data_IF_272927784747
#
_entry.id   IF_272927784747
#
_cell.length_a   1.000
_cell.length_b   1.000
_cell.length_c   1.000
_cell.angle_alpha   90.00
_cell.angle_beta   90.00
_cell.angle_gamma   90.00
#
_symmetry.space_group_name_H-M   'P 1'
#
loop_
_entity.id
_entity.type
_entity.pdbx_description
1 polymer ?
#
# COMPACT_ATOMS: atom_id res chain seq x y z
N UNK A 1 23.00 48.01 1.70
CA UNK A 1 22.70 46.24 1.28
C UNK A 1 20.89 46.28 1.64
N UNK A 2 20.21 45.98 0.37
CA UNK A 2 18.99 45.27 0.63
C UNK A 2 18.73 43.60 1.46
N UNK A 3 18.12 43.74 2.45
CA UNK A 3 17.98 42.16 3.00
C UNK A 3 16.64 41.68 2.23
N UNK A 4 17.04 40.16 2.10
CA UNK A 4 15.89 39.84 1.40
C UNK A 4 14.25 40.16 2.39
N UNK A 5 13.22 39.96 1.88
CA UNK A 5 12.06 40.31 2.14
C UNK A 5 11.30 39.26 1.83
N UNK A 6 10.62 37.96 2.31
CA UNK A 6 9.43 37.44 1.85
C UNK A 6 8.58 37.06 2.68
N UNK A 7 7.28 37.40 1.77
CA UNK A 7 5.96 37.10 1.85
C UNK A 7 5.64 35.95 1.78
N UNK A 8 4.64 35.22 2.52
CA UNK A 8 4.01 34.12 1.91
C UNK A 8 2.41 34.05 2.55
N UNK A 9 1.48 33.91 1.05
CA UNK A 9 0.04 33.97 1.47
C UNK A 9 -0.47 33.21 1.41
N UNK A 10 -1.32 32.20 1.82
CA UNK A 10 -1.80 30.81 1.46
C UNK A 10 -3.57 31.54 1.83
N UNK A 11 -4.58 30.68 0.88
CA UNK A 11 -5.81 30.64 0.94
C UNK A 11 -6.49 29.45 1.83
N UNK A 12 -6.59 28.99 2.32
CA UNK A 12 -7.56 27.82 2.84
C UNK A 12 -8.61 27.06 1.71
N UNK A 13 -8.00 26.07 1.73
CA UNK A 13 -8.79 25.15 0.35
C UNK A 13 -9.46 24.07 1.26
N UNK A 14 -10.77 23.67 1.50
CA UNK A 14 -10.63 21.91 1.91
C UNK A 14 -10.07 21.18 0.56
N UNK A 15 -9.52 20.31 1.44
CA UNK A 15 -8.92 19.09 -0.01
C UNK A 15 -10.32 18.03 -0.22
N UNK A 16 -10.35 17.83 -1.57
CA UNK A 16 -11.79 16.76 -1.72
C UNK A 16 -11.45 15.57 -0.76
N UNK A 17 -12.73 14.96 -0.57
CA UNK A 17 -12.39 13.73 0.83
C UNK A 17 -11.88 12.78 -0.62
N UNK A 18 -10.82 12.02 0.04
CA UNK A 18 -10.34 11.06 -1.22
C UNK A 18 -10.93 9.37 -0.29
N UNK A 19 -11.60 9.00 -0.88
CA UNK A 19 -12.00 8.00 -0.47
C UNK A 19 -12.25 6.50 -1.34
N UNK A 20 -11.58 5.72 -0.78
CA UNK A 20 -10.91 4.54 -2.21
C UNK A 20 -11.97 3.32 -1.60
N UNK A 21 -12.29 2.92 -2.87
CA UNK A 21 -13.01 1.96 -3.01
C UNK A 21 -12.38 0.50 -3.75
N UNK A 22 -11.95 -0.43 -3.32
CA UNK A 22 -11.83 -1.84 -3.71
C UNK A 22 -13.09 -2.87 -3.90
N UNK A 23 -12.74 -3.02 -5.02
CA UNK A 23 -13.69 -4.39 -5.58
C UNK A 23 -13.01 -5.44 -6.22
N UNK A 24 -13.55 -6.89 -5.87
CA UNK A 24 -12.96 -8.32 -6.04
C UNK A 24 -11.77 -8.59 -5.65
N UNK A 25 -10.99 -9.71 -5.92
CA UNK A 25 -10.38 -10.47 -4.91
C UNK A 25 -8.80 -9.88 -5.50
N UNK A 26 -8.34 -9.72 -4.58
CA UNK A 26 -6.99 -8.95 -4.78
C UNK A 26 -5.49 -10.04 -5.53
N UNK A 27 -6.11 -10.97 -4.70
CA UNK A 27 -4.96 -12.00 -5.30
C UNK A 27 -4.92 -12.58 -6.63
N UNK A 28 -4.01 -12.03 -6.83
CA UNK A 28 -4.35 -12.68 -9.01
C UNK A 28 -3.35 -13.40 -9.18
N UNK A 29 -2.68 -13.98 -8.67
CA UNK A 29 -1.69 -15.03 -8.82
C UNK A 29 -0.51 -15.23 -7.91
N UNK A 30 1.01 -15.53 -8.16
CA UNK A 30 2.10 -16.01 -7.65
C UNK A 30 3.08 -15.63 -9.02
N UNK A 31 4.44 -15.43 -8.46
CA UNK A 31 5.54 -15.27 -9.13
C UNK A 31 6.71 -15.63 -8.24
N UNK A 32 7.83 -16.20 -8.88
CA UNK A 32 9.46 -16.29 -8.77
C UNK A 32 9.73 -14.70 -8.45
N UNK A 33 10.27 -14.95 -6.79
CA UNK A 33 10.81 -13.60 -6.37
C UNK A 33 12.15 -13.97 -5.83
N UNK A 34 13.04 -13.06 -5.91
CA UNK A 34 14.48 -13.95 -4.89
C UNK A 34 14.54 -12.61 -3.17
N UNK A 35 14.41 -12.94 -2.43
CA UNK A 35 14.67 -12.28 -1.12
C UNK A 35 15.87 -13.32 -0.51
N UNK A 36 16.94 -12.40 0.09
CA UNK A 36 17.82 -12.72 0.71
C UNK A 36 19.03 -14.10 0.26
N UNK A 37 18.64 -14.05 -1.42
CA UNK A 37 19.41 -14.42 -1.81
C UNK A 37 18.54 -16.16 -2.39
N UNK A 38 17.42 -16.30 -1.66
CA UNK A 38 16.35 -17.34 -1.97
C UNK A 38 15.55 -16.83 -2.64
N UNK A 39 15.20 -17.92 -3.97
CA UNK A 39 13.97 -17.57 -4.96
C UNK A 39 13.04 -18.19 -4.51
N UNK A 40 11.63 -17.55 -4.13
CA UNK A 40 10.31 -18.23 -3.66
C UNK A 40 8.99 -17.58 -4.52
N UNK A 41 8.32 -18.76 -4.51
CA UNK A 41 7.32 -19.04 -5.12
C UNK A 41 6.20 -17.69 -4.17
N UNK A 42 6.09 -16.47 -4.63
CA UNK A 42 5.44 -15.13 -4.05
C UNK A 42 4.59 -14.60 -4.80
N UNK A 43 3.44 -14.46 -3.61
CA UNK A 43 1.47 -14.21 -4.06
C UNK A 43 1.94 -13.04 -4.82
N UNK A 44 1.28 -12.28 -5.30
CA UNK A 44 0.72 -11.27 -6.15
C UNK A 44 -0.66 -10.67 -5.92
N UNK A 45 -0.65 -9.24 -5.32
CA UNK A 45 -1.97 -8.76 -4.96
C UNK A 45 -1.99 -7.37 -6.42
N UNK A 46 -2.98 -7.45 -6.47
CA UNK A 46 -3.79 -6.16 -7.29
C UNK A 46 -3.82 -5.11 -6.02
N UNK A 47 -3.43 -4.20 -6.26
CA UNK A 47 -3.19 -2.96 -5.35
C UNK A 47 -4.48 -1.96 -5.56
N UNK A 48 -5.26 -2.11 -6.03
CA UNK A 48 -6.79 -1.50 -6.95
C UNK A 48 -7.81 -2.34 -5.83
N UNK A 49 -7.77 -3.38 -5.87
CA UNK A 49 -8.49 -4.62 -5.09
C UNK A 49 -8.24 -4.88 -3.74
N UNK A 50 -7.61 -4.25 -2.88
CA UNK A 50 -6.78 -4.22 -1.94
C UNK A 50 -8.04 -3.35 -0.43
N UNK A 51 -8.98 -3.52 -0.12
CA UNK A 51 -9.48 -2.80 0.62
C UNK A 51 -8.78 -2.54 2.11
N UNK A 52 -9.05 -1.11 2.62
CA UNK A 52 -8.60 -0.36 3.73
C UNK A 52 -8.97 -1.26 5.22
N UNK A 53 -7.91 -1.34 6.28
CA UNK A 53 -8.19 -2.63 7.11
C UNK A 53 -9.55 -1.78 7.51
N UNK A 54 -10.84 -2.78 7.95
CA UNK A 54 -12.32 -2.35 8.69
C UNK A 54 -12.95 -1.95 7.70
N UNK A 55 -12.90 -1.58 6.23
CA UNK A 55 -13.52 -1.27 5.19
C UNK A 55 -14.29 -2.64 5.18
N UNK A 56 -15.28 -2.17 4.04
CA UNK A 56 -17.05 -3.41 3.85
C UNK A 56 -16.16 -4.51 3.04
N UNK A 57 -15.30 -4.28 2.51
CA UNK A 57 -14.62 -5.40 1.32
C UNK A 57 -14.71 -6.91 1.76
N UNK A 58 -15.56 -7.79 0.38
CA UNK A 58 -15.44 -9.06 1.04
C UNK A 58 -14.42 -9.99 1.16
N UNK A 59 -13.02 -9.94 0.81
CA UNK A 59 -11.89 -10.65 0.73
C UNK A 59 -11.20 -10.59 1.72
N UNK A 60 -11.11 -12.16 2.13
CA UNK A 60 -9.68 -12.38 3.49
C UNK A 60 -8.77 -11.57 3.45
N UNK A 61 -8.09 -10.89 2.37
CA UNK A 61 -6.78 -10.23 2.49
C UNK A 61 -7.40 -8.67 2.19
N UNK A 62 -8.82 -8.38 2.88
CA UNK A 62 -8.77 -7.08 3.14
C UNK A 62 -9.28 -7.04 4.64
N UNK A 63 -9.09 -7.71 5.20
CA UNK A 63 -9.48 -8.05 7.05
C UNK A 63 -8.02 -7.86 7.76
N UNK A 64 -7.57 -8.54 7.08
CA UNK A 64 -5.73 -9.14 7.56
C UNK A 64 -4.60 -7.94 6.68
N UNK A 65 -3.39 -7.84 7.65
CA UNK A 65 -2.39 -7.78 6.60
C UNK A 65 -1.84 -8.27 6.17
N UNK A 66 -1.31 -8.09 5.18
CA UNK A 66 -0.62 -9.10 3.89
C UNK A 66 0.80 -9.23 4.51
N UNK A 67 1.09 -10.21 5.00
CA UNK A 67 2.15 -11.12 5.54
C UNK A 67 3.10 -11.39 4.19
N UNK A 68 4.54 -10.71 4.47
CA UNK A 68 5.33 -11.12 3.55
C UNK A 68 5.99 -12.18 3.36
N UNK A 69 6.74 -12.96 2.86
CA UNK A 69 6.92 -12.07 1.44
C UNK A 69 5.92 -11.72 0.27
N UNK A 70 5.78 -11.11 -0.35
CA UNK A 70 4.51 -10.61 -0.77
C UNK A 70 5.22 -9.57 -2.11
N UNK A 71 4.19 -9.64 -3.39
CA UNK A 71 4.24 -8.35 -4.48
C UNK A 71 3.19 -7.74 -4.67
N UNK A 72 2.57 -6.73 -4.54
CA UNK A 72 1.58 -5.29 -4.75
C UNK A 72 2.06 -4.97 -5.79
N UNK A 73 1.16 -5.20 -7.20
CA UNK A 73 1.08 -4.84 -8.49
C UNK A 73 0.11 -3.48 -8.73
N UNK A 74 0.41 -2.25 -9.06
CA UNK A 74 -1.08 -1.64 -9.37
C UNK A 74 0.12 -1.10 -10.53
N UNK A 75 -0.95 -0.61 -11.14
CA UNK A 75 -0.81 0.31 -12.32
C UNK A 75 0.34 1.13 -12.89
N UNK A 76 0.55 2.18 -11.81
CA UNK A 76 2.09 3.00 -11.90
C UNK A 76 2.74 2.92 -10.92
N UNK A 77 2.98 1.63 -10.47
CA UNK A 77 4.16 1.13 -9.06
C UNK A 77 3.72 -0.15 -9.00
N UNK A 78 5.33 -0.80 -8.68
CA UNK A 78 4.89 -2.41 -7.74
C UNK A 78 5.79 -2.11 -6.30
N UNK A 79 5.24 -2.67 -5.75
CA UNK A 79 5.60 -2.59 -4.32
C UNK A 79 6.01 -3.81 -3.75
N UNK A 80 7.22 -4.34 -3.20
CA UNK A 80 7.64 -5.50 -2.54
C UNK A 80 7.56 -5.31 -1.15
N UNK A 81 6.96 -6.59 -0.90
CA UNK A 81 7.06 -7.03 0.46
C UNK A 81 8.08 -8.09 1.14
N UNK A 82 9.36 -8.10 1.64
CA UNK A 82 9.93 -8.92 1.82
C UNK A 82 9.51 -9.72 2.97
N UNK A 83 9.95 -11.07 3.57
CA UNK A 83 9.88 -11.74 4.59
C UNK A 83 9.91 -10.67 5.92
N UNK A 84 8.88 -10.95 6.71
CA UNK A 84 8.87 -10.41 8.25
C UNK A 84 8.58 -9.07 8.03
N UNK A 85 7.63 -8.92 7.61
CA UNK A 85 6.83 -7.32 6.92
C UNK A 85 5.38 -7.41 6.98
N UNK A 86 4.91 -6.48 7.45
CA UNK A 86 3.03 -6.80 6.96
C UNK A 86 3.07 -5.42 6.68
N UNK A 87 2.50 -5.45 5.58
CA UNK A 87 1.61 -4.64 4.41
C UNK A 87 -0.25 -4.04 4.96
N UNK A 88 -0.56 -3.39 5.13
CA UNK A 88 -1.82 -2.79 5.29
C UNK A 88 -2.10 -1.43 4.00
N UNK A 89 -3.92 -1.52 3.65
CA UNK A 89 -4.04 0.00 3.42
C UNK A 89 -4.74 0.56 4.30
N UNK A 90 -4.16 1.73 4.23
CA UNK A 90 -4.72 2.67 5.47
C UNK A 90 -5.90 3.87 4.58
N UNK A 91 -6.76 4.08 5.66
CA UNK A 91 -8.12 4.31 5.28
C UNK A 91 -8.06 5.60 4.01
N UNK A 92 -7.13 6.05 3.83
CA UNK A 92 -7.21 6.80 2.65
C UNK A 92 -6.45 6.47 0.75
N UNK A 93 -6.16 4.96 0.89
CA UNK A 93 -5.69 4.30 0.08
C UNK A 93 -4.50 3.72 0.36
N UNK A 94 -3.86 4.78 1.12
CA UNK A 94 -1.96 4.72 1.08
C UNK A 94 -1.64 3.31 1.79
N UNK A 95 -0.18 2.73 1.01
CA UNK A 95 -0.23 1.18 1.53
C UNK A 95 0.97 1.61 3.42
N UNK A 96 0.89 1.21 3.93
CA UNK A 96 1.73 1.44 4.87
C UNK A 96 2.70 0.07 5.37
N UNK A 97 3.86 -0.15 5.36
CA UNK A 97 4.80 -1.24 5.60
C UNK A 97 5.47 -1.05 6.76
N UNK A 98 5.19 -2.43 7.50
CA UNK A 98 6.03 -2.46 8.82
C UNK A 98 6.94 -3.62 8.92
N UNK A 99 8.05 -3.52 9.61
CA UNK A 99 8.74 -4.78 10.34
C UNK A 99 7.81 -5.08 11.17
N UNK A 100 7.57 -6.94 11.29
CA UNK A 100 6.63 -7.53 12.04
C UNK A 100 8.23 -8.23 13.15
N UNK A 101 7.87 -7.86 14.43
CA UNK A 101 8.48 -8.16 15.19
C UNK A 101 7.93 -9.70 15.14
N UNK A 102 9.03 -10.47 15.45
CA UNK A 102 8.72 -11.67 15.21
C UNK A 102 8.89 -12.46 16.63
#
# INVERSE_FOLDING_TARGET
GLGNCRVTAAVARDAPPVAYAADGDPLTGAREAAFEGEVRETPVYDRGRLSPRGGGGSSAASRSPIEGPAVVEGDESTVVVPPGWDVAVRGDGALIAEVSDA
#
